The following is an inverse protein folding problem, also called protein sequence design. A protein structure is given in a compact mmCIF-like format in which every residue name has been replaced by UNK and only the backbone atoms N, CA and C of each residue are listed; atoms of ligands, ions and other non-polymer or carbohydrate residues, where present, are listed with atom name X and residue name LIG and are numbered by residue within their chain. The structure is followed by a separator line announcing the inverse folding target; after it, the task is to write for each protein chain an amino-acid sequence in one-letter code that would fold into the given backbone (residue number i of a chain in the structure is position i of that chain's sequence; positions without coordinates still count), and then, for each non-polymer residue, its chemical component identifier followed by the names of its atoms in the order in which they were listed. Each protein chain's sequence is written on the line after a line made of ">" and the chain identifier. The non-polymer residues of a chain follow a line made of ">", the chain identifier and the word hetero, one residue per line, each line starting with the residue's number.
data_IF_093468817132
#
_entry.id   IF_093468817132
#
_cell.length_a   1.000
_cell.length_b   1.000
_cell.length_c   1.000
_cell.angle_alpha   90.00
_cell.angle_beta   90.00
_cell.angle_gamma   90.00
#
_symmetry.space_group_name_H-M   'P 1'
#
loop_
_entity.id
_entity.type
_entity.pdbx_description
1 polymer ?
#
# COMPACT_ATOMS: atom_id res chain seq x y z
N UNK A 1 -5.32 -5.13 14.25
CA UNK A 1 -5.39 -4.23 12.94
C UNK A 1 -4.68 -5.32 12.01
N UNK A 2 -4.85 -4.72 10.54
CA UNK A 2 -4.62 -5.55 9.34
C UNK A 2 -3.88 -4.60 8.69
N UNK A 3 -1.97 -5.40 8.16
CA UNK A 3 -1.44 -4.25 6.70
C UNK A 3 -2.04 -5.30 5.89
N UNK A 4 -2.64 -4.53 4.27
CA UNK A 4 -2.61 -4.98 3.28
C UNK A 4 -1.78 -4.09 2.14
N UNK A 5 -1.04 -4.91 1.63
CA UNK A 5 -0.48 -4.39 0.67
C UNK A 5 -0.41 -4.57 -1.05
N UNK A 6 -1.03 -3.79 -1.80
CA UNK A 6 -1.23 -4.03 -3.30
C UNK A 6 -0.22 -3.39 -4.04
N UNK A 7 0.48 -4.51 -4.37
CA UNK A 7 2.12 -4.13 -5.48
C UNK A 7 1.01 -4.37 -6.68
N UNK A 8 1.89 -3.04 -7.51
CA UNK A 8 1.38 -2.96 -8.56
C UNK A 8 2.18 -2.61 -9.70
N UNK A 9 2.96 -2.71 -10.95
CA UNK A 9 3.88 -2.01 -11.76
C UNK A 9 4.64 -0.89 -11.51
N UNK A 10 3.66 -0.23 -11.43
CA UNK A 10 3.86 1.22 -11.05
C UNK A 10 4.00 1.87 -9.96
N UNK A 11 3.19 1.34 -8.89
CA UNK A 11 3.02 1.48 -7.42
C UNK A 11 2.67 0.70 -6.91
N UNK A 12 2.90 0.73 -5.33
CA UNK A 12 2.85 0.11 -4.24
C UNK A 12 1.76 0.70 -3.72
N UNK A 13 0.46 -0.23 -3.26
CA UNK A 13 -0.05 0.62 -2.04
C UNK A 13 -0.67 0.20 -0.45
N UNK A 14 -0.40 0.61 0.33
CA UNK A 14 -0.14 0.01 1.75
C UNK A 14 -1.55 0.73 2.18
N UNK A 15 -2.47 -0.55 2.86
CA UNK A 15 -3.76 -0.39 3.82
C UNK A 15 -3.29 -0.63 5.24
N UNK A 16 -3.75 0.34 5.95
CA UNK A 16 -3.89 -0.36 7.32
C UNK A 16 -5.14 -0.24 7.82
N UNK A 17 -5.59 -1.41 8.39
CA UNK A 17 -7.33 -1.11 8.62
C UNK A 17 -7.29 -1.73 10.34
N UNK A 18 -8.38 -1.68 10.71
CA UNK A 18 -8.68 -1.40 12.13
C UNK A 18 -9.38 -3.16 12.18
N UNK A 19 -9.55 -3.61 13.91
CA UNK A 19 -10.24 -4.90 13.79
C UNK A 19 -11.32 -5.08 13.17
N UNK A 20 -11.94 -3.94 12.49
CA UNK A 20 -13.27 -3.96 12.04
C UNK A 20 -13.21 -3.91 10.33
N UNK A 21 -11.70 -4.06 10.15
CA UNK A 21 -11.57 -4.04 8.55
C UNK A 21 -11.93 -2.30 8.36
N UNK A 22 -11.88 -1.64 8.99
CA UNK A 22 -11.56 0.34 8.43
C UNK A 22 -10.77 0.59 7.95
N UNK A 23 -11.02 1.15 6.94
CA UNK A 23 -9.53 1.83 7.00
C UNK A 23 -9.04 2.72 7.77
N UNK A 24 -8.03 3.04 8.02
CA UNK A 24 -7.39 3.75 8.83
C UNK A 24 -6.07 4.75 8.70
N UNK A 25 -5.41 4.14 7.87
CA UNK A 25 -4.24 4.60 6.67
C UNK A 25 -4.09 4.27 5.51
N UNK A 26 -3.38 5.19 4.59
CA UNK A 26 -3.17 5.06 3.56
C UNK A 26 -1.85 5.28 3.28
N UNK A 27 -0.95 4.52 2.40
CA UNK A 27 0.21 4.74 1.35
C UNK A 27 0.73 4.43 0.50
N UNK A 28 0.59 5.20 -0.67
CA UNK A 28 0.96 4.59 -1.89
C UNK A 28 2.53 5.30 -2.11
N UNK A 29 3.23 4.05 -2.45
CA UNK A 29 4.58 4.29 -3.36
C UNK A 29 4.71 3.69 -4.19
N UNK A 30 5.49 4.74 -5.28
CA UNK A 30 5.38 5.01 -6.67
C UNK A 30 7.05 3.85 -6.55
N UNK A 31 6.79 3.12 -7.56
CA UNK A 31 8.11 2.07 -8.07
C UNK A 31 8.97 2.36 -8.87
N UNK A 32 10.02 3.39 -8.98
CA UNK A 32 10.24 4.07 -9.76
C UNK A 32 11.29 3.51 -10.36
N UNK A 33 11.60 2.96 -11.40
CA UNK A 33 12.73 1.95 -12.04
C UNK A 33 13.86 3.20 -12.03
N UNK A 34 15.16 2.63 -11.54
CA UNK A 34 16.27 3.42 -11.26
C UNK A 34 17.14 2.93 -12.90
N UNK A 35 16.84 1.60 -13.16
CA UNK A 35 17.59 0.97 -14.18
C UNK A 35 17.78 2.21 -14.92
N UNK A 36 18.31 2.23 -15.53
CA UNK A 36 17.91 2.67 -16.80
C UNK A 36 19.14 2.79 -17.16
#
# INVERSE_FOLDING_TARGET
>A
MYLIGDIGNTETKIFLLNEKLKLKKKWTIYNISLTN
#
